data_IF_399826697607
#
_entry.id   IF_399826697607
#
_cell.length_a   1.000
_cell.length_b   1.000
_cell.length_c   1.000
_cell.angle_alpha   90.00
_cell.angle_beta   90.00
_cell.angle_gamma   90.00
#
_symmetry.space_group_name_H-M   'P 1'
#
loop_
_entity.id
_entity.type
_entity.pdbx_description
1 polymer ?
#
# COMPACT_ATOMS: atom_id res chain seq x y z
N UNK A 1 -22.39 -18.23 -27.17
CA UNK A 1 -22.05 -18.15 -26.62
C UNK A 1 -21.47 -17.13 -26.21
N UNK A 2 -20.62 -17.49 -25.82
CA UNK A 2 -20.40 -16.51 -24.94
C UNK A 2 -19.10 -16.11 -24.71
N UNK A 3 -18.41 -15.67 -25.44
CA UNK A 3 -16.50 -15.17 -24.69
C UNK A 3 -17.41 -13.67 -24.13
N UNK A 4 -16.67 -13.80 -23.17
CA UNK A 4 -16.97 -12.17 -22.68
C UNK A 4 -16.35 -10.93 -23.58
N UNK A 5 -17.23 -9.93 -23.88
CA UNK A 5 -16.87 -8.94 -24.61
C UNK A 5 -15.11 -8.36 -24.36
N UNK A 6 -14.39 -8.48 -25.28
CA UNK A 6 -13.38 -7.92 -25.09
C UNK A 6 -13.14 -6.27 -25.54
N UNK A 7 -12.18 -6.05 -24.81
CA UNK A 7 -11.82 -4.60 -24.88
C UNK A 7 -11.41 -4.13 -26.22
N UNK A 8 -11.91 -3.04 -26.73
CA UNK A 8 -11.82 -2.48 -27.62
C UNK A 8 -10.51 -1.87 -27.22
N UNK A 9 -9.62 -1.23 -28.41
CA UNK A 9 -8.23 -1.29 -28.43
C UNK A 9 -8.33 0.27 -27.54
N UNK A 10 -9.14 1.18 -27.56
CA UNK A 10 -9.49 2.18 -26.62
C UNK A 10 -9.35 2.17 -25.67
N UNK A 11 -10.06 1.18 -25.18
CA UNK A 11 -10.35 0.79 -23.58
C UNK A 11 -9.14 0.34 -22.92
N UNK A 12 -8.66 -0.46 -24.09
CA UNK A 12 -7.46 -1.33 -23.35
C UNK A 12 -6.24 -0.47 -23.29
N UNK A 13 -6.21 0.86 -24.28
CA UNK A 13 -4.70 1.81 -24.09
C UNK A 13 -5.36 2.55 -22.57
N UNK A 14 -6.69 2.76 -22.64
CA UNK A 14 -7.33 3.94 -21.36
C UNK A 14 -6.69 3.24 -20.15
N UNK A 15 -7.00 1.60 -20.00
CA UNK A 15 -6.52 0.46 -18.90
C UNK A 15 -5.11 0.82 -18.34
N UNK A 16 -4.20 0.52 -19.61
CA UNK A 16 -3.04 0.54 -19.48
C UNK A 16 -2.32 2.14 -18.99
N UNK A 17 -2.99 2.94 -19.37
CA UNK A 17 -2.58 4.52 -19.01
C UNK A 17 -2.68 4.34 -17.36
N UNK A 18 -4.40 4.34 -16.74
CA UNK A 18 -4.61 4.35 -16.04
C UNK A 18 -3.41 2.92 -14.86
N UNK A 19 -3.17 1.95 -15.50
CA UNK A 19 -2.57 0.97 -14.69
C UNK A 19 -0.96 1.93 -14.48
N UNK A 20 -0.62 2.25 -15.18
CA UNK A 20 0.89 3.01 -15.72
C UNK A 20 0.51 4.13 -14.80
N UNK A 21 -0.41 4.98 -14.90
CA UNK A 21 -0.16 6.22 -13.40
C UNK A 21 -0.03 5.59 -12.13
N UNK A 22 -1.34 4.63 -11.78
CA UNK A 22 -1.64 4.43 -10.32
C UNK A 22 -0.12 3.78 -9.99
N UNK A 23 0.76 2.82 -10.54
CA UNK A 23 2.14 2.40 -10.28
C UNK A 23 3.36 3.62 -10.08
N UNK A 24 3.45 5.22 -11.02
CA UNK A 24 4.10 6.10 -10.98
C UNK A 24 3.63 6.66 -9.24
N UNK A 25 2.04 6.91 -9.23
CA UNK A 25 1.70 7.10 -8.01
C UNK A 25 2.08 6.80 -6.91
N UNK A 26 2.18 5.24 -7.16
CA UNK A 26 2.50 4.50 -5.46
C UNK A 26 3.81 4.50 -5.60
N UNK A 27 4.66 4.48 -6.76
CA UNK A 27 6.23 4.71 -6.43
C UNK A 27 7.01 5.85 -5.93
N UNK A 28 5.94 7.40 -6.35
CA UNK A 28 6.05 8.37 -5.81
C UNK A 28 6.04 8.40 -4.21
N UNK A 29 5.15 8.09 -3.49
CA UNK A 29 4.57 7.78 -2.35
C UNK A 29 5.34 7.39 -1.26
N UNK A 30 5.89 5.85 -1.67
CA UNK A 30 7.04 5.10 -1.36
C UNK A 30 8.17 5.47 -1.32
N UNK A 31 8.92 6.30 -1.78
CA UNK A 31 9.84 7.22 -2.17
C UNK A 31 9.79 7.87 -1.04
N UNK A 32 8.59 8.97 -1.31
CA UNK A 32 8.39 9.98 -0.04
C UNK A 32 8.90 9.27 1.37
N UNK A 33 8.06 8.64 1.26
CA UNK A 33 7.93 8.19 2.91
C UNK A 33 9.39 7.14 2.97
N UNK A 34 10.30 6.53 2.16
CA UNK A 34 11.69 6.35 2.81
C UNK A 34 12.17 7.50 2.84
N UNK A 35 12.16 8.29 2.22
CA UNK A 35 13.33 9.59 2.90
C UNK A 35 12.40 10.67 3.28
N UNK A 36 11.39 10.55 4.27
CA UNK A 36 11.10 11.12 5.42
C UNK A 36 9.62 12.23 4.93
N UNK A 37 9.70 12.86 4.16
CA UNK A 37 9.18 13.55 3.64
C UNK A 37 7.42 13.45 3.52
N UNK A 38 7.04 12.32 3.71
CA UNK A 38 5.85 11.90 3.88
C UNK A 38 5.80 10.62 5.23
N UNK A 39 4.62 10.29 6.05
CA UNK A 39 4.75 9.78 7.08
C UNK A 39 3.49 8.49 6.53
N UNK A 40 4.14 7.20 7.00
CA UNK A 40 3.54 6.20 6.26
C UNK A 40 1.78 6.54 7.17
N UNK A 41 1.49 7.25 7.80
CA UNK A 41 0.07 7.21 8.61
C UNK A 41 -0.76 7.62 7.10
N UNK A 42 -0.05 8.54 6.69
CA UNK A 42 -1.20 9.26 5.25
C UNK A 42 -1.56 8.38 4.15
N UNK A 43 -0.94 7.57 4.02
CA UNK A 43 -1.47 6.37 3.11
C UNK A 43 -2.84 5.87 4.03
N UNK A 44 -3.39 5.75 5.18
CA UNK A 44 -4.39 5.29 5.52
C UNK A 44 -5.56 6.76 5.25
N UNK A 45 -5.24 7.77 5.19
CA UNK A 45 -6.07 9.14 4.97
C UNK A 45 -6.45 9.49 3.89
N UNK A 46 -5.29 8.48 2.92
CA UNK A 46 -4.85 9.47 1.02
C UNK A 46 -6.71 8.87 0.93
N UNK A 47 -7.26 9.83 -0.24
CA UNK A 47 -7.99 9.40 -1.42
C UNK A 47 -8.00 9.48 -2.17
N UNK A 48 -6.94 8.86 -2.89
CA UNK A 48 -5.85 8.37 -3.84
C UNK A 48 -6.01 6.55 -4.20
N UNK A 49 -7.39 6.43 -4.84
CA UNK A 49 -7.46 4.84 -4.98
C UNK A 49 -5.93 4.12 -5.13
N UNK A 50 -4.89 4.59 -5.78
CA UNK A 50 -3.37 3.99 -6.14
C UNK A 50 -3.08 3.43 -4.72
N UNK A 51 -3.12 4.72 -3.82
CA UNK A 51 -2.34 4.28 -2.44
C UNK A 51 -4.03 3.70 -1.83
N UNK A 52 -4.68 3.46 -1.93
CA UNK A 52 -6.01 2.87 -1.24
C UNK A 52 -5.52 1.11 -1.74
N UNK A 53 -5.23 0.90 -2.53
CA UNK A 53 -5.31 -0.38 -3.29
C UNK A 53 -4.04 -0.68 -3.05
N UNK A 54 -2.79 -0.30 -2.57
CA UNK A 54 -1.61 -0.79 -2.09
C UNK A 54 -1.82 -1.73 -0.90
N UNK A 55 -0.75 -2.57 -0.97
CA UNK A 55 -0.56 -3.37 0.09
C UNK A 55 0.31 -3.06 1.20
N UNK A 56 -0.72 -3.22 2.54
CA UNK A 56 0.26 -3.04 4.02
C UNK A 56 1.59 -3.59 3.54
N UNK A 57 1.92 -4.45 3.02
CA UNK A 57 3.15 -5.18 3.67
C UNK A 57 4.13 -4.36 2.40
N UNK A 58 3.83 -3.45 0.91
CA UNK A 58 4.18 -2.38 0.10
C UNK A 58 4.70 -1.46 1.07
N UNK A 59 4.04 -0.89 1.52
CA UNK A 59 4.14 0.39 2.43
C UNK A 59 4.85 0.19 3.30
N UNK A 60 4.95 -0.99 4.21
CA UNK A 60 6.01 -1.10 5.23
C UNK A 60 7.51 -0.99 4.40
N UNK A 61 7.38 -2.31 3.39
CA UNK A 61 8.54 -1.74 3.01
C UNK A 61 9.42 -0.85 2.63
N UNK A 62 8.57 0.18 2.85
CA UNK A 62 9.08 1.45 1.91
C UNK A 62 9.48 2.52 3.54
N UNK A 63 9.84 2.02 4.43
CA UNK A 63 10.28 2.61 5.43
C UNK A 63 11.42 2.67 5.44
N UNK A 64 12.12 3.01 6.21
CA UNK A 64 13.60 2.69 6.16
C UNK A 64 14.33 1.74 6.86
N UNK A 65 14.92 0.67 6.59
CA UNK A 65 15.37 -0.15 7.03
C UNK A 65 14.20 -1.57 7.10
N UNK A 66 13.39 -1.31 6.41
CA UNK A 66 12.21 -2.33 6.68
C UNK A 66 12.51 -3.04 4.84
N UNK A 67 12.61 -4.65 5.50
CA UNK A 67 12.75 -5.37 4.39
C UNK A 67 11.51 -6.16 4.46
N UNK A 68 11.73 -7.06 2.92
CA UNK A 68 10.46 -8.51 3.33
C UNK A 68 10.09 -8.89 4.76
N UNK A 69 11.17 -9.49 5.21
CA UNK A 69 10.66 -10.53 6.69
C UNK A 69 10.39 -9.13 7.58
N UNK A 70 11.17 -8.37 8.13
CA UNK A 70 10.56 -7.13 8.84
C UNK A 70 9.34 -6.95 8.92
N UNK A 71 8.85 -6.12 7.54
CA UNK A 71 7.64 -6.01 7.28
C UNK A 71 6.47 -7.27 7.42
N UNK A 72 6.82 -8.34 7.07
CA UNK A 72 5.97 -9.85 7.12
C UNK A 72 5.44 -9.90 8.84
N UNK A 73 7.02 -9.71 9.85
CA UNK A 73 6.84 -9.77 11.10
C UNK A 73 5.71 -8.89 11.84
N UNK A 74 5.94 -7.81 11.69
CA UNK A 74 4.93 -6.50 12.28
C UNK A 74 4.12 -6.92 11.61
N UNK A 75 3.37 -7.27 10.41
CA UNK A 75 2.03 -7.43 9.92
C UNK A 75 1.49 -8.59 10.91
N UNK A 76 2.34 -9.76 10.60
CA UNK A 76 1.87 -10.90 11.84
C UNK A 76 1.36 -10.39 13.05
N UNK A 77 2.09 -9.86 14.12
CA UNK A 77 2.32 -8.86 15.14
C UNK A 77 0.33 -8.64 15.22
N UNK A 78 0.39 -7.70 14.01
CA UNK A 78 -0.74 -6.40 14.29
C UNK A 78 -2.02 -7.55 13.32
N UNK A 79 -2.29 -8.72 13.33
CA UNK A 79 -3.01 -9.41 12.87
C UNK A 79 -3.31 -9.24 11.94
N UNK A 80 -2.28 -9.08 10.69
CA UNK A 80 -3.11 -8.25 9.34
C UNK A 80 -2.22 -9.40 8.41
N UNK A 81 -3.16 -9.88 7.17
CA UNK A 81 -2.60 -10.70 6.03
C UNK A 81 -1.60 -9.99 5.19
N UNK A 82 -0.70 -10.34 5.10
CA UNK A 82 0.65 -9.69 3.96
C UNK A 82 -0.39 -9.45 2.78
N UNK A 83 -1.55 -10.29 2.52
CA UNK A 83 -2.25 -9.44 1.39
C UNK A 83 -3.53 -8.51 1.85
N UNK A 84 -2.90 -8.03 2.58
CA UNK A 84 -4.11 -6.93 3.05
C UNK A 84 -4.32 -5.85 2.68
N UNK A 85 -5.15 -4.47 1.82
CA UNK A 85 -4.73 -3.42 1.49
C UNK A 85 -5.15 -2.67 1.83
N UNK A 86 -4.08 -1.54 2.21
CA UNK A 86 -4.40 -0.48 3.18
C UNK A 86 -6.02 -0.19 3.55
N UNK A 87 -6.48 0.13 1.82
CA UNK A 87 -8.21 -0.05 2.42
C UNK A 87 -8.74 -0.85 3.19
N UNK A 88 -8.40 -2.23 3.05
CA UNK A 88 -9.21 -3.64 3.66
C UNK A 88 -8.70 -3.20 5.26
N UNK A 89 -7.85 -2.38 5.89
CA UNK A 89 -7.50 -2.57 7.68
C UNK A 89 -9.00 -2.12 7.89
N UNK A 90 -9.04 -3.32 9.40
CA UNK A 90 -9.97 -2.35 9.95
C UNK A 90 -9.23 -1.86 11.09
N UNK A 91 -10.38 -0.87 12.00
CA UNK A 91 -10.06 -0.23 13.32
C UNK A 91 -9.09 -0.83 14.10
N UNK A 92 -9.12 -2.40 14.35
CA UNK A 92 -8.46 -2.52 15.88
C UNK A 92 -7.15 -3.10 14.65
N UNK A 93 -7.10 -3.50 14.14
CA UNK A 93 -5.71 -3.90 13.11
C UNK A 93 -4.73 -2.58 12.70
N UNK A 94 -5.34 -1.80 12.13
CA UNK A 94 -5.19 -0.48 12.22
C UNK A 94 -3.85 0.42 13.34
N UNK A 95 -5.16 0.07 14.70
CA UNK A 95 -4.23 0.56 16.30
C UNK A 95 -3.32 -0.46 16.36
N UNK A 96 -3.31 -1.28 16.32
CA UNK A 96 -2.24 -2.34 16.45
C UNK A 96 -1.03 -2.14 15.74
N UNK A 97 -1.20 -1.46 14.51
CA UNK A 97 -0.13 -1.31 13.78
C UNK A 97 0.89 0.20 13.91
N UNK A 98 -0.18 1.10 14.42
CA UNK A 98 0.06 2.54 14.62
C UNK A 98 1.18 2.13 15.95
N UNK A 99 0.29 1.23 17.22
CA UNK A 99 1.38 1.18 18.66
C UNK A 99 2.52 0.26 17.96
N UNK A 100 1.97 -0.64 17.13
CA UNK A 100 4.55 -1.51 16.53
C UNK A 100 4.83 -0.81 16.39
N UNK A 101 4.92 0.10 15.18
CA UNK A 101 5.49 1.08 14.43
C UNK A 101 6.01 2.43 15.34
N UNK A 102 5.14 2.85 16.09
CA UNK A 102 5.75 3.83 17.32
C UNK A 102 6.46 3.50 17.86
N UNK A 103 6.29 2.37 18.84
CA UNK A 103 7.92 1.47 19.24
C UNK A 103 9.07 1.43 18.27
N UNK A 104 8.79 0.87 17.12
CA UNK A 104 9.96 0.80 16.02
C UNK A 104 10.39 2.18 15.95
N UNK A 105 9.92 3.29 15.60
CA UNK A 105 10.08 4.87 15.52
C UNK A 105 10.92 5.48 16.79
N UNK A 106 10.30 5.11 17.59
CA UNK A 106 11.26 5.14 18.87
C UNK A 106 12.31 5.23 19.62
N UNK A 107 13.04 3.73 18.60
CA UNK A 107 14.71 3.23 19.08
C UNK A 107 15.38 4.11 18.65
#
# INVERSE_FOLDING_TARGET
MGAPPKLTLEERRAALAKAAQSRKVRAQFKAEIKTGVRHWLEAFHSTDEAIKKMRVKELLQALPGFGEIRAAAILERAGISTARRVQGVGRSQYESLRKLLKEVEAR
#
